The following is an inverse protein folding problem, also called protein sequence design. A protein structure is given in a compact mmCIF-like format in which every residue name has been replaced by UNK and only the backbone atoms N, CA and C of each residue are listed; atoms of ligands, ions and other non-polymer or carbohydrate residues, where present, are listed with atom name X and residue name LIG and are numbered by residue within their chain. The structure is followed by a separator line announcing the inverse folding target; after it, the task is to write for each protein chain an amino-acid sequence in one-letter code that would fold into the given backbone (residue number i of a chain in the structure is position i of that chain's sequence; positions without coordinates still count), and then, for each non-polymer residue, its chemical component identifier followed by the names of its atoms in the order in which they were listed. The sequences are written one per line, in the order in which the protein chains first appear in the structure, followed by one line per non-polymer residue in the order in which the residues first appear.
data_IF_554207292765
#
_entry.id   IF_554207292765
#
_cell.length_a   1.000
_cell.length_b   1.000
_cell.length_c   1.000
_cell.angle_alpha   90.00
_cell.angle_beta   90.00
_cell.angle_gamma   90.00
#
_symmetry.space_group_name_H-M   'P 1'
#
loop_
_entity.id
_entity.type
_entity.pdbx_description
1 polymer ?
#
# COMPACT_ATOMS: atom_id res chain seq x y z
N UNK A 1 24.74 -6.89 -35.14
CA UNK A 1 23.05 -6.45 -34.78
C UNK A 1 22.91 -7.43 -33.37
N UNK A 2 22.34 -6.71 -32.16
CA UNK A 2 21.68 -7.12 -31.19
C UNK A 2 20.15 -7.90 -32.00
N UNK A 3 19.08 -8.79 -31.72
CA UNK A 3 18.11 -8.99 -32.24
C UNK A 3 17.13 -7.68 -31.64
N UNK A 4 16.62 -7.54 -32.70
CA UNK A 4 15.14 -6.34 -31.54
C UNK A 4 14.34 -6.88 -30.55
N UNK A 5 14.58 -6.24 -29.91
CA UNK A 5 14.10 -6.28 -28.45
C UNK A 5 12.58 -6.56 -27.99
N UNK A 6 11.90 -7.10 -27.41
CA UNK A 6 10.93 -6.79 -27.29
C UNK A 6 10.19 -6.05 -26.59
N UNK A 7 9.37 -4.86 -26.89
CA UNK A 7 8.72 -4.37 -26.40
C UNK A 7 9.08 -4.39 -24.19
N UNK A 8 8.83 -5.55 -23.73
CA UNK A 8 8.98 -5.96 -22.47
C UNK A 8 10.16 -5.95 -22.26
N UNK A 9 11.47 -6.48 -22.85
CA UNK A 9 12.51 -6.30 -22.43
C UNK A 9 13.52 -5.38 -22.61
N UNK A 10 12.92 -4.05 -23.88
CA UNK A 10 13.29 -2.79 -23.55
C UNK A 10 13.05 -2.35 -22.02
N UNK A 11 12.17 -2.12 -21.66
CA UNK A 11 11.37 -1.69 -20.32
C UNK A 11 11.99 -2.09 -19.02
N UNK A 12 12.44 -3.41 -19.42
CA UNK A 12 13.11 -3.92 -17.96
C UNK A 12 14.53 -3.64 -17.80
N UNK A 13 15.04 -3.46 -19.22
CA UNK A 13 16.87 -3.14 -19.43
C UNK A 13 16.51 -1.43 -18.90
N UNK A 14 16.04 -0.49 -19.44
CA UNK A 14 15.95 0.55 -19.10
C UNK A 14 15.33 1.23 -17.50
N UNK A 15 14.60 0.21 -16.98
CA UNK A 15 14.38 0.39 -15.40
C UNK A 15 15.46 0.00 -14.90
N UNK A 16 16.10 -1.15 -15.12
CA UNK A 16 17.69 -1.48 -14.28
C UNK A 16 18.49 -0.09 -14.98
N UNK A 17 18.59 0.47 -15.82
CA UNK A 17 19.61 1.34 -15.65
C UNK A 17 19.20 2.38 -15.46
N UNK A 18 17.92 3.36 -14.98
CA UNK A 18 17.37 3.61 -13.95
C UNK A 18 17.59 3.30 -12.66
N UNK A 19 17.99 2.25 -12.07
CA UNK A 19 18.39 2.21 -10.52
C UNK A 19 20.03 1.91 -10.37
N UNK A 20 20.49 1.81 -11.44
CA UNK A 20 22.34 1.70 -11.92
C UNK A 20 21.80 0.19 -11.90
N UNK A 21 22.62 -0.41 -13.53
CA UNK A 21 22.47 -1.61 -13.87
C UNK A 21 23.14 -3.04 -12.83
N UNK A 22 24.12 -2.74 -12.46
CA UNK A 22 24.61 -3.73 -11.43
C UNK A 22 23.71 -3.88 -9.99
N UNK A 23 22.86 -2.69 -9.95
CA UNK A 23 21.74 -2.93 -8.79
C UNK A 23 21.02 -3.85 -8.67
N UNK A 24 20.58 -5.11 -7.72
CA UNK A 24 19.62 -6.24 -7.36
C UNK A 24 18.55 -4.83 -7.71
N UNK A 25 17.20 -5.50 -8.49
CA UNK A 25 16.29 -4.80 -8.15
C UNK A 25 15.98 -5.09 -6.68
N UNK A 26 15.12 -3.89 -5.62
CA UNK A 26 14.49 -4.55 -4.58
C UNK A 26 12.83 -5.01 -4.88
N UNK A 27 12.51 -6.39 -3.98
CA UNK A 27 11.34 -7.05 -4.53
C UNK A 27 10.23 -5.50 -3.81
N UNK A 28 9.13 -5.76 -4.86
CA UNK A 28 8.10 -4.96 -4.31
C UNK A 28 7.04 -6.01 -3.13
N UNK A 29 6.83 -5.20 -2.05
CA UNK A 29 6.12 -6.56 -0.96
C UNK A 29 4.56 -5.78 -0.94
N UNK A 30 3.57 -6.60 0.04
CA UNK A 30 2.18 -6.11 0.17
C UNK A 30 2.59 -4.13 0.23
N UNK A 31 3.13 -3.89 1.29
CA UNK A 31 2.89 -2.46 1.54
C UNK A 31 3.66 -1.59 0.80
N UNK A 32 4.35 -1.71 -0.34
CA UNK A 32 4.90 -1.00 -1.77
C UNK A 32 3.21 -0.97 -2.61
N UNK A 33 3.24 -2.36 -2.63
CA UNK A 33 1.89 -2.08 -3.43
C UNK A 33 0.30 -1.21 -2.87
N UNK A 34 0.21 -1.81 -2.13
CA UNK A 34 -1.24 -1.16 -0.76
C UNK A 34 -0.62 0.84 -1.05
N UNK A 35 0.91 0.96 -1.14
CA UNK A 35 1.00 2.28 -0.94
C UNK A 35 1.31 3.24 -2.10
N UNK A 36 1.22 2.26 -3.14
CA UNK A 36 1.29 2.28 -5.18
C UNK A 36 -0.08 3.00 -4.79
N UNK A 37 -1.06 1.91 -4.41
CA UNK A 37 -2.70 1.77 -4.97
C UNK A 37 -3.09 3.29 -4.03
N UNK A 38 -2.65 4.04 -2.88
CA UNK A 38 -2.82 5.37 -1.50
C UNK A 38 -2.34 6.30 -2.68
N UNK A 39 -1.56 6.57 -3.44
CA UNK A 39 -0.78 7.42 -4.23
C UNK A 39 -0.91 7.21 -5.71
N UNK A 40 -1.86 7.30 -6.12
CA UNK A 40 -1.94 6.80 -7.83
C UNK A 40 -1.56 7.79 -8.86
N UNK A 41 -0.87 9.10 -7.96
CA UNK A 41 -0.78 10.21 -8.90
C UNK A 41 0.41 10.48 -8.85
N UNK A 42 1.34 9.54 -8.25
CA UNK A 42 2.66 9.97 -7.80
C UNK A 42 3.66 9.57 -8.71
N UNK A 43 4.43 9.89 -10.14
CA UNK A 43 5.05 9.52 -10.86
C UNK A 43 6.33 8.90 -10.01
N UNK A 44 6.95 9.99 -9.47
CA UNK A 44 8.38 9.85 -8.43
C UNK A 44 8.31 8.54 -7.90
N UNK A 45 7.07 7.92 -7.23
CA UNK A 45 6.65 6.70 -6.73
C UNK A 45 6.08 5.33 -8.12
N UNK A 46 6.07 5.65 -8.60
CA UNK A 46 5.39 5.12 -9.67
C UNK A 46 6.68 3.98 -10.43
N UNK A 47 7.47 5.33 -11.03
CA UNK A 47 9.06 4.65 -11.57
C UNK A 47 9.94 4.36 -10.64
N UNK A 48 10.29 4.51 -9.10
CA UNK A 48 10.97 4.53 -8.34
C UNK A 48 10.78 2.85 -7.74
N UNK A 49 9.29 2.56 -8.01
CA UNK A 49 8.72 1.02 -7.36
C UNK A 49 8.87 0.20 -8.22
N UNK A 50 8.49 0.42 -9.92
CA UNK A 50 8.51 -0.18 -11.27
C UNK A 50 10.33 -0.76 -11.25
N UNK A 51 11.27 0.76 -10.96
CA UNK A 51 13.02 0.54 -11.07
C UNK A 51 13.34 -0.22 -10.47
N UNK A 52 12.39 -0.45 -9.25
CA UNK A 52 12.64 -1.40 -7.81
C UNK A 52 13.87 -0.81 -7.06
N UNK A 53 14.10 0.37 -7.39
CA UNK A 53 14.93 1.17 -5.98
C UNK A 53 14.57 1.01 -4.64
N UNK A 54 16.05 0.72 -3.98
CA UNK A 54 16.12 1.37 -2.61
C UNK A 54 15.18 2.82 -2.41
N UNK A 55 14.50 2.71 -2.11
CA UNK A 55 13.84 4.20 -1.48
C UNK A 55 14.29 4.72 -0.04
N UNK A 56 14.38 3.52 0.75
CA UNK A 56 15.05 3.79 1.98
C UNK A 56 16.38 4.53 2.15
N UNK A 57 17.31 3.98 1.26
CA UNK A 57 18.90 3.83 1.32
C UNK A 57 18.79 5.33 0.15
N UNK A 58 17.96 5.39 -0.74
CA UNK A 58 17.54 6.66 -1.84
C UNK A 58 17.40 7.88 -0.61
N UNK A 59 16.00 8.09 0.16
CA UNK A 59 15.95 8.98 1.25
C UNK A 59 16.94 9.20 2.46
N UNK A 60 17.97 8.29 2.46
CA UNK A 60 19.26 8.83 3.07
C UNK A 60 20.19 9.08 2.33
N UNK A 61 20.33 9.25 1.23
CA UNK A 61 21.61 9.62 0.24
C UNK A 61 21.05 10.99 0.08
N UNK A 62 19.47 11.24 -0.42
CA UNK A 62 19.16 12.51 -0.04
C UNK A 62 18.79 13.57 1.26
N UNK A 63 19.70 12.67 2.30
CA UNK A 63 20.15 13.52 3.36
C UNK A 63 18.40 13.74 3.99
N UNK A 64 17.59 13.14 3.83
CA UNK A 64 16.37 12.93 4.51
C UNK A 64 15.56 11.65 4.50
N UNK A 65 16.28 11.10 5.68
CA UNK A 65 15.87 9.42 6.12
C UNK A 65 14.39 9.69 6.53
N UNK A 66 13.81 8.30 6.22
CA UNK A 66 13.10 8.36 7.26
C UNK A 66 12.66 6.98 8.01
N UNK A 67 12.06 7.42 9.26
CA UNK A 67 11.99 6.85 10.37
C UNK A 67 11.02 5.19 10.40
N UNK A 68 10.86 4.76 9.27
CA UNK A 68 9.64 4.11 8.84
C UNK A 68 10.14 3.00 9.64
N UNK A 69 9.78 1.74 10.22
CA UNK A 69 9.44 0.84 10.58
C UNK A 69 10.92 0.35 11.64
N UNK A 70 11.49 1.47 12.44
CA UNK A 70 12.88 1.55 13.09
C UNK A 70 12.13 1.13 14.69
N UNK A 71 10.96 1.08 15.39
CA UNK A 71 10.76 0.88 16.76
C UNK A 71 11.29 -0.98 17.02
N UNK A 72 12.43 -1.46 17.01
CA UNK A 72 12.61 -2.43 17.76
C UNK A 72 11.18 -3.32 18.61
N UNK A 73 11.15 -2.42 19.74
CA UNK A 73 10.06 -2.37 20.41
C UNK A 73 8.78 -3.09 20.09
N UNK A 74 8.35 -1.98 19.09
CA UNK A 74 7.03 -2.15 17.79
C UNK A 74 7.06 -3.66 16.91
N UNK A 75 8.18 -4.19 16.67
CA UNK A 75 8.64 -4.74 16.23
C UNK A 75 8.06 -6.46 16.75
N UNK A 76 9.15 -6.54 18.18
CA UNK A 76 9.06 -7.40 19.27
C UNK A 76 7.39 -7.95 19.79
N UNK A 77 6.55 -6.24 20.05
CA UNK A 77 5.55 -7.01 20.22
C UNK A 77 4.79 -7.11 19.31
N UNK A 78 4.43 -7.25 18.09
CA UNK A 78 4.10 -7.54 16.67
C UNK A 78 4.32 -9.31 16.32
N UNK A 79 5.67 -9.13 16.25
CA UNK A 79 5.73 -10.83 16.54
C UNK A 79 5.37 -11.76 17.94
N UNK A 80 5.26 -10.80 18.65
CA UNK A 80 4.77 -11.75 20.03
C UNK A 80 2.73 -11.62 20.26
N UNK A 81 2.35 -10.81 19.66
CA UNK A 81 0.88 -10.83 19.23
C UNK A 81 0.63 -11.70 18.36
N UNK A 82 1.17 -12.17 17.31
CA UNK A 82 1.42 -12.64 16.22
C UNK A 82 1.16 -14.14 16.44
N UNK A 83 2.34 -14.50 16.96
CA UNK A 83 2.69 -15.96 17.76
C UNK A 83 1.49 -16.63 18.88
N UNK A 84 0.89 -15.78 19.25
CA UNK A 84 -0.26 -15.70 20.46
C UNK A 84 -1.50 -15.81 20.09
N UNK A 85 -1.88 -15.46 18.90
CA UNK A 85 -3.10 -15.26 17.63
C UNK A 85 -2.72 -16.79 17.35
N UNK A 86 -1.36 -16.72 17.17
CA UNK A 86 -1.26 -18.38 16.32
C UNK A 86 -1.33 -19.59 16.71
N UNK A 87 -0.97 -19.25 18.30
CA UNK A 87 -1.16 -20.21 19.12
C UNK A 87 -1.78 -21.35 19.20
N UNK A 88 -1.75 -22.71 19.29
CA UNK A 88 -2.41 -23.94 19.84
C UNK A 88 -2.94 -24.54 18.24
N UNK A 89 -2.39 -24.14 17.00
CA UNK A 89 -2.77 -24.53 15.74
C UNK A 89 -3.68 -23.41 15.13
N UNK A 90 -3.79 -21.96 15.87
CA UNK A 90 -4.38 -21.23 15.15
C UNK A 90 -5.88 -20.95 15.96
N UNK A 91 -6.33 -22.13 16.96
CA UNK A 91 -7.67 -22.30 17.39
C UNK A 91 -8.03 -21.19 17.69
N UNK A 92 -7.91 -20.33 18.40
CA UNK A 92 -8.37 -18.41 18.18
C UNK A 92 -8.49 -17.82 17.39
N UNK A 93 -7.60 -17.79 16.50
CA UNK A 93 -7.93 -16.92 14.90
C UNK A 93 -9.08 -17.76 14.44
N UNK A 94 -8.86 -19.01 14.24
CA UNK A 94 -10.37 -19.47 13.62
C UNK A 94 -11.70 -19.54 14.39
N UNK A 95 -11.44 -19.31 15.52
CA UNK A 95 -13.15 -19.20 16.25
C UNK A 95 -13.22 -17.64 15.65
N UNK A 96 -12.05 -16.84 15.92
CA UNK A 96 -12.64 -15.01 15.33
C UNK A 96 -12.88 -15.06 13.71
N UNK A 97 -12.62 -16.21 13.04
CA UNK A 97 -12.88 -16.11 11.45
C UNK A 97 -14.31 -16.56 11.02
N UNK A 98 -14.65 -17.91 12.63
CA UNK A 98 -15.54 -18.52 12.03
C UNK A 98 -17.36 -17.39 12.97
N UNK A 99 -16.77 -16.50 13.93
CA UNK A 99 -18.13 -15.60 14.59
C UNK A 99 -18.04 -14.69 13.52
N UNK A 100 -16.73 -13.72 13.08
CA UNK A 100 -16.88 -12.93 12.37
C UNK A 100 -17.55 -13.04 10.83
N UNK A 101 -17.20 -13.72 10.10
CA UNK A 101 -16.72 -14.06 8.76
C UNK A 101 -18.01 -15.32 7.99
N UNK A 102 -18.32 -16.70 9.15
CA UNK A 102 -19.11 -17.47 8.44
C UNK A 102 -19.59 -18.19 9.75
N UNK A 103 -20.71 -17.70 10.52
CA UNK A 103 -21.11 -18.09 11.55
C UNK A 103 -22.26 -18.72 11.43
N UNK A 104 -22.50 -19.46 10.50
CA UNK A 104 -23.59 -20.33 9.62
C UNK A 104 -22.51 -22.07 9.62
N UNK A 105 -21.53 -21.32 9.46
CA UNK A 105 -20.67 -22.84 8.97
C UNK A 105 -20.22 -24.03 10.69
N UNK A 106 -20.40 -25.19 10.67
CA UNK A 106 -19.70 -25.58 11.83
C UNK A 106 -18.07 -25.19 12.48
N UNK A 107 -18.57 -25.08 13.73
CA UNK A 107 -17.59 -24.32 14.69
C UNK A 107 -16.34 -25.04 14.28
N UNK A 108 -14.97 -24.65 14.65
CA UNK A 108 -13.96 -25.29 14.44
C UNK A 108 -13.79 -25.73 15.13
N UNK A 109 -13.48 -27.24 15.48
CA UNK A 109 -13.48 -28.15 16.18
C UNK A 109 -11.77 -28.50 16.21
N UNK A 110 -11.45 -29.28 14.74
CA UNK A 110 -10.10 -28.87 14.22
C UNK A 110 -9.70 -28.53 13.19
N UNK A 111 -8.87 -28.19 12.77
CA UNK A 111 -8.52 -27.32 11.53
C UNK A 111 -6.65 -28.38 10.48
N UNK A 112 -6.86 -28.33 9.61
CA UNK A 112 -5.58 -28.63 8.87
C UNK A 112 -4.57 -27.42 8.71
N UNK A 113 -3.42 -28.00 8.88
CA UNK A 113 -2.25 -26.81 8.91
C UNK A 113 -1.19 -27.18 7.61
N UNK A 114 -1.72 -27.39 6.61
CA UNK A 114 -0.46 -27.84 5.71
C UNK A 114 0.88 -27.08 5.84
N UNK A 115 2.03 -28.21 5.84
CA UNK A 115 3.37 -27.47 5.88
C UNK A 115 3.73 -26.56 4.55
N UNK A 116 4.16 -25.34 4.48
CA UNK A 116 4.12 -24.11 3.12
C UNK A 116 5.57 -24.39 3.14
N UNK A 117 6.74 -25.16 3.63
CA UNK A 117 7.89 -25.23 3.40
C UNK A 117 8.40 -25.27 2.22
N UNK A 118 9.23 -24.88 1.59
CA UNK A 118 9.95 -24.94 0.26
C UNK A 118 11.28 -23.80 -0.50
N UNK A 119 11.94 -24.71 -1.07
CA UNK A 119 13.40 -23.61 -1.42
C UNK A 119 12.89 -22.29 -2.14
N UNK A 120 13.10 -20.96 -1.69
CA UNK A 120 12.70 -19.91 -2.24
C UNK A 120 11.60 -19.99 -2.91
N UNK A 121 11.32 -18.08 -3.00
CA UNK A 121 10.11 -17.69 -2.83
C UNK A 121 8.79 -18.18 -3.87
N UNK A 122 9.92 -19.01 -5.30
CA UNK A 122 9.17 -19.62 -6.10
C UNK A 122 9.08 -20.80 -5.59
N UNK A 123 9.55 -21.80 -5.09
CA UNK A 123 9.02 -22.90 -4.23
C UNK A 123 7.87 -23.03 -3.82
N UNK A 124 8.10 -21.59 -2.48
CA UNK A 124 6.80 -21.52 -1.50
C UNK A 124 5.83 -21.16 -2.26
N UNK A 125 5.73 -20.51 -3.23
CA UNK A 125 4.24 -19.89 -4.20
C UNK A 125 3.84 -21.45 -4.70
N UNK A 126 4.59 -22.26 -5.40
CA UNK A 126 3.98 -23.53 -5.87
C UNK A 126 3.76 -24.34 -4.53
N UNK A 127 3.97 -24.62 -3.60
CA UNK A 127 3.71 -25.24 -2.36
C UNK A 127 2.58 -24.62 -2.15
N UNK A 128 2.09 -23.41 -1.64
CA UNK A 128 1.25 -22.78 -1.57
C UNK A 128 0.07 -22.87 -2.28
N UNK A 129 0.24 -22.88 -3.59
CA UNK A 129 -0.83 -23.15 -4.93
C UNK A 129 -1.42 -24.78 -4.47
N UNK A 130 -0.73 -25.91 -4.28
CA UNK A 130 -0.64 -27.23 -3.90
C UNK A 130 -1.84 -27.13 -2.78
N UNK A 131 -1.48 -26.77 -1.25
CA UNK A 131 -2.14 -26.90 -0.46
C UNK A 131 -3.33 -25.95 -0.45
N UNK A 132 -3.69 -24.96 -1.15
CA UNK A 132 -4.77 -24.38 -1.29
C UNK A 132 -5.89 -25.10 -2.39
N UNK A 133 -5.22 -25.83 -3.21
CA UNK A 133 -5.63 -26.68 -4.27
C UNK A 133 -6.47 -28.01 -3.04
N UNK A 134 -5.56 -28.43 -2.32
CA UNK A 134 -5.95 -29.54 -1.66
C UNK A 134 -7.23 -29.43 -0.60
N UNK A 135 -6.65 -28.06 0.51
CA UNK A 135 -7.76 -27.68 1.03
C UNK A 135 -9.28 -27.17 0.73
N UNK A 136 -8.92 -27.03 -0.78
CA UNK A 136 -10.13 -26.52 -1.29
C UNK A 136 -10.93 -27.62 -1.38
N UNK A 137 -10.68 -29.33 -2.11
CA UNK A 137 -11.05 -30.45 -2.39
C UNK A 137 -11.24 -31.01 -0.99
N UNK A 138 -10.87 -30.88 0.05
CA UNK A 138 -11.54 -31.30 1.82
C UNK A 138 -12.66 -30.03 2.04
N UNK A 139 -13.86 -30.63 1.58
CA UNK A 139 -14.76 -30.37 1.90
C UNK A 139 -15.25 -30.51 3.37
N UNK A 140 -15.71 -29.26 4.01
CA UNK A 140 -16.32 -29.49 5.86
C UNK A 140 -15.37 -29.27 6.38
N UNK A 141 -14.29 -29.23 6.32
CA UNK A 141 -12.66 -29.03 6.70
C UNK A 141 -12.56 -27.37 7.10
N UNK A 142 -11.72 -26.90 7.68
CA UNK A 142 -11.40 -25.64 8.50
C UNK A 142 -9.85 -26.20 7.82
N UNK A 143 -9.03 -25.35 7.17
CA UNK A 143 -7.80 -25.22 6.91
C UNK A 143 -7.27 -24.12 6.98
N UNK A 144 -5.62 -23.75 7.75
CA UNK A 144 -5.08 -22.35 8.21
C UNK A 144 -4.22 -22.98 7.28
N UNK A 145 -3.34 -21.86 6.39
CA UNK A 145 -2.28 -21.67 5.61
C UNK A 145 -1.99 -20.22 6.73
N UNK A 146 -0.69 -20.49 7.38
CA UNK A 146 0.19 -20.00 8.26
C UNK A 146 1.54 -19.07 7.39
N UNK A 147 1.47 -17.87 7.27
CA UNK A 147 2.57 -17.15 6.41
C UNK A 147 2.54 -17.87 4.57
N UNK A 148 1.54 -18.12 4.47
CA UNK A 148 1.22 -18.62 2.74
C UNK A 148 2.37 -17.57 1.87
N UNK A 149 2.73 -18.26 0.66
CA UNK A 149 3.37 -16.94 -0.19
C UNK A 149 2.90 -17.43 -1.07
N UNK A 150 2.79 -16.00 -1.82
CA UNK A 150 1.67 -15.86 -3.18
C UNK A 150 2.08 -14.80 -4.33
N UNK A 151 2.27 -15.15 -5.89
CA UNK A 151 2.81 -14.30 -6.48
C UNK A 151 1.74 -13.73 -7.03
N UNK A 152 2.02 -11.84 -7.50
CA UNK A 152 1.61 -10.89 -8.18
C UNK A 152 2.37 -11.07 -9.27
N UNK A 153 1.76 -10.74 -10.48
CA UNK A 153 2.57 -9.90 -11.59
C UNK A 153 2.65 -8.93 -11.52
N UNK A 154 3.46 -7.84 -11.73
CA UNK A 154 3.55 -6.53 -11.34
C UNK A 154 4.29 -6.19 -12.70
N UNK A 155 3.99 -5.46 -13.94
CA UNK A 155 4.68 -4.88 -15.07
C UNK A 155 5.66 -6.10 -15.74
N UNK A 156 5.08 -7.37 -15.81
CA UNK A 156 6.00 -8.40 -15.97
C UNK A 156 6.93 -9.32 -14.80
N UNK A 157 6.95 -9.06 -14.05
CA UNK A 157 8.06 -9.76 -12.94
C UNK A 157 6.84 -9.58 -11.55
N UNK A 158 7.38 -11.23 -10.85
CA UNK A 158 6.59 -11.10 -9.79
C UNK A 158 7.01 -10.58 -8.85
N UNK A 159 5.79 -10.35 -7.79
CA UNK A 159 5.87 -9.56 -6.38
C UNK A 159 5.73 -11.22 -5.82
N UNK A 160 6.30 -11.27 -4.70
CA UNK A 160 6.07 -12.76 -4.10
C UNK A 160 5.84 -11.83 -2.96
N UNK A 161 4.37 -12.17 -2.05
CA UNK A 161 3.66 -11.57 -0.59
C UNK A 161 3.43 -12.90 0.03
N UNK A 162 3.28 -12.44 1.24
CA UNK A 162 3.30 -13.44 2.54
C UNK A 162 2.15 -12.60 3.35
N UNK A 163 1.06 -12.94 3.15
CA UNK A 163 0.10 -12.73 4.28
C UNK A 163 -0.20 -13.43 5.23
N UNK A 164 0.06 -12.85 6.42
CA UNK A 164 -0.21 -13.03 7.80
C UNK A 164 -0.98 -14.55 7.71
N UNK A 165 -2.13 -14.71 7.61
CA UNK A 165 -2.75 -15.75 7.34
C UNK A 165 -3.82 -15.76 6.40
N UNK A 166 -3.88 -17.50 5.39
CA UNK A 166 -4.73 -17.37 4.85
C UNK A 166 -6.04 -18.79 5.42
N UNK A 167 -7.40 -18.50 5.38
CA UNK A 167 -8.24 -19.59 5.75
C UNK A 167 -9.16 -20.23 4.49
N UNK A 168 -8.93 -21.66 4.31
CA UNK A 168 -9.66 -22.02 3.60
C UNK A 168 -10.77 -22.53 4.38
N UNK A 169 -12.55 -21.95 3.91
CA UNK A 169 -13.86 -22.48 4.62
C UNK A 169 -14.10 -23.63 4.00
N UNK A 170 -14.85 -24.19 5.11
CA UNK A 170 -15.37 -25.68 5.21
C UNK A 170 -16.01 -25.99 3.59
N UNK A 171 -16.67 -24.43 3.14
CA UNK A 171 -17.29 -24.54 1.64
C UNK A 171 -16.04 -24.29 0.54
N UNK A 172 -14.99 -24.43 1.16
CA UNK A 172 -13.78 -24.36 -0.10
C UNK A 172 -13.26 -23.12 -0.18
N UNK A 173 -14.20 -21.81 0.15
CA UNK A 173 -13.70 -20.14 0.12
C UNK A 173 -12.48 -19.83 0.80
N UNK A 174 -11.91 -18.73 0.15
CA UNK A 174 -10.63 -18.22 0.65
C UNK A 174 -10.45 -17.04 1.61
N UNK A 175 -10.24 -16.59 2.64
CA UNK A 175 -10.62 -15.64 3.52
C UNK A 175 -9.04 -15.33 3.61
N UNK A 176 -8.47 -13.83 3.69
CA UNK A 176 -7.35 -13.15 3.97
C UNK A 176 -7.68 -12.42 5.74
N UNK A 177 -5.96 -12.95 6.13
CA UNK A 177 -6.34 -12.66 7.95
C UNK A 177 -4.94 -11.66 7.45
N UNK A 178 -4.97 -10.24 8.32
CA UNK A 178 -4.25 -9.58 8.86
C UNK A 178 -4.19 -9.40 10.18
N UNK A 179 -2.88 -9.71 10.79
CA UNK A 179 -2.60 -9.50 12.12
C UNK A 179 -2.36 -8.25 12.10
N UNK A 180 -2.56 -7.54 12.90
CA UNK A 180 -1.77 -6.09 13.55
C UNK A 180 -1.58 -5.47 14.64
N UNK A 181 -0.33 -5.37 15.19
CA UNK A 181 -0.15 -4.77 16.97
C UNK A 181 -0.73 -3.69 17.27
N UNK A 182 -1.84 -2.63 16.85
CA UNK A 182 -2.43 -1.45 16.82
C UNK A 182 -4.12 -2.03 17.94
N UNK A 183 -4.07 -1.83 18.95
CA UNK A 183 -5.27 -1.80 19.39
C UNK A 183 -6.80 -1.72 19.23
N UNK A 184 -7.42 -2.47 18.92
CA UNK A 184 -9.03 -2.03 18.92
C UNK A 184 -9.74 -1.62 20.20
N UNK A 185 -9.90 -0.52 20.39
CA UNK A 185 -10.37 0.19 21.24
C UNK A 185 -11.86 0.31 21.34
N UNK A 186 -12.66 -0.18 22.58
CA UNK A 186 -14.09 -0.31 22.71
C UNK A 186 -14.59 -0.77 20.65
N UNK A 187 -14.21 -1.61 20.85
CA UNK A 187 -14.48 -2.15 19.37
C UNK A 187 -13.95 -1.63 17.90
N UNK A 188 -13.65 -0.47 17.94
CA UNK A 188 -13.29 0.33 17.06
C UNK A 188 -11.57 0.53 16.65
N UNK A 189 -10.65 0.33 15.51
CA UNK A 189 -9.51 1.02 15.63
C UNK A 189 -9.56 2.38 14.65
N UNK A 190 -8.35 2.69 14.92
CA UNK A 190 -7.86 4.10 14.36
C UNK A 190 -8.01 4.01 12.18
N UNK A 191 -9.21 4.78 12.17
CA UNK A 191 -9.64 4.17 10.73
C UNK A 191 -8.16 5.02 9.29
N UNK A 192 -7.27 5.24 9.98
CA UNK A 192 -5.86 5.40 9.34
C UNK A 192 -5.50 3.80 9.42
N UNK A 193 -5.19 3.35 10.63
CA UNK A 193 -4.34 1.81 10.50
C UNK A 193 -5.10 0.87 9.62
N UNK A 194 -6.93 1.11 9.89
CA UNK A 194 -7.74 0.45 9.77
C UNK A 194 -7.65 0.37 7.63
N UNK A 195 -7.67 1.25 7.71
CA UNK A 195 -7.62 1.81 6.32
C UNK A 195 -5.98 1.24 5.39
N UNK A 196 -5.07 1.19 5.81
CA UNK A 196 -3.52 0.70 5.72
C UNK A 196 -3.74 -0.06 5.77
N UNK A 197 -4.35 -1.21 6.32
CA UNK A 197 -4.60 -2.89 6.52
C UNK A 197 -5.30 -3.58 5.65
N UNK A 198 -6.76 -2.65 5.26
CA UNK A 198 -7.72 -2.81 4.57
C UNK A 198 -6.57 -2.78 2.83
N UNK A 199 -5.71 -1.92 2.96
CA UNK A 199 -5.16 -2.03 1.11
C UNK A 199 -3.90 -2.79 0.89
N UNK A 200 -3.38 -3.28 1.97
CA UNK A 200 -2.23 -4.46 1.94
C UNK A 200 -3.56 -5.83 2.06
N UNK A 201 -4.50 -6.00 2.40
CA UNK A 201 -5.21 -6.62 2.19
C UNK A 201 -5.88 -7.15 0.99
N UNK A 202 -6.10 -6.32 0.03
CA UNK A 202 -6.68 -5.99 -1.36
C UNK A 202 -5.80 -6.68 -1.96
N UNK A 203 -4.24 -6.04 -1.93
CA UNK A 203 -3.18 -7.26 -2.60
C UNK A 203 -3.34 -8.10 -2.55
N UNK A 204 -3.31 -8.99 -1.34
CA UNK A 204 -3.13 -10.27 -1.18
C UNK A 204 -4.23 -11.37 -1.91
N UNK A 205 -5.78 -10.17 -1.42
CA UNK A 205 -7.02 -10.99 -2.19
C UNK A 205 -6.38 -10.97 -3.73
N UNK A 206 -5.91 -9.68 -4.37
CA UNK A 206 -5.78 -9.68 -5.80
C UNK A 206 -4.81 -10.92 -6.10
N UNK A 207 -3.97 -11.17 -5.54
CA UNK A 207 -3.02 -12.35 -5.54
C UNK A 207 -3.41 -13.47 -5.48
N UNK A 208 -4.57 -13.98 -4.09
CA UNK A 208 -5.33 -15.05 -4.09
C UNK A 208 -6.07 -15.25 -5.53
N UNK A 209 -6.60 -14.20 -6.00
CA UNK A 209 -7.91 -14.29 -7.12
C UNK A 209 -7.33 -15.06 -8.28
N UNK A 210 -5.72 -14.31 -9.04
CA UNK A 210 -4.88 -14.97 -9.60
C UNK A 210 -4.52 -16.68 -9.46
N UNK A 211 -4.42 -16.83 -8.26
CA UNK A 211 -3.99 -18.61 -8.03
C UNK A 211 -5.79 -19.30 -8.56
N UNK A 212 -6.88 -18.67 -7.30
CA UNK A 212 -7.89 -19.31 -7.72
C UNK A 212 -8.55 -19.51 -9.20
N UNK A 213 -8.21 -18.76 -10.12
CA UNK A 213 -8.60 -18.40 -11.41
C UNK A 213 -7.67 -19.84 -12.53
N UNK A 214 -6.88 -19.97 -11.95
CA UNK A 214 -5.95 -21.51 -12.05
C UNK A 214 -6.45 -22.73 -12.38
N UNK A 215 -7.79 -23.15 -11.24
CA UNK A 215 -8.39 -24.12 -10.69
C UNK A 215 -9.92 -24.02 -11.16
N UNK A 216 -10.24 -25.18 -11.39
CA UNK A 216 -11.75 -25.59 -12.25
C UNK A 216 -12.46 -26.46 -11.43
N UNK A 217 -13.63 -26.09 -10.25
CA UNK A 217 -14.26 -24.59 -10.66
C UNK A 217 -13.22 -23.71 -9.80
N UNK A 218 -13.03 -22.42 -10.28
CA UNK A 218 -12.74 -21.35 -9.61
C UNK A 218 -13.32 -21.64 -8.54
N UNK A 219 -11.98 -21.29 -7.13
CA UNK A 219 -12.53 -20.78 -5.83
C UNK A 219 -13.01 -19.55 -5.52
N UNK A 220 -14.01 -19.37 -4.81
CA UNK A 220 -14.31 -17.78 -4.53
C UNK A 220 -13.46 -17.49 -3.15
N UNK A 221 -12.81 -16.28 -3.59
CA UNK A 221 -11.77 -15.42 -2.82
C UNK A 221 -12.85 -14.24 -2.01
N UNK A 222 -13.25 -14.19 -0.94
CA UNK A 222 -13.64 -13.32 0.03
C UNK A 222 -13.46 -12.01 0.11
N UNK A 223 -13.75 -10.78 -0.44
CA UNK A 223 -13.58 -9.65 0.22
C UNK A 223 -13.79 -9.25 1.04
N UNK A 224 -14.49 -9.83 2.18
CA UNK A 224 -14.38 -9.66 3.49
C UNK A 224 -13.12 -10.14 3.97
N UNK A 225 -12.80 -9.51 4.47
CA UNK A 225 -11.25 -10.31 5.49
C UNK A 225 -11.44 -10.02 6.70
N UNK A 226 -10.15 -10.88 7.21
CA UNK A 226 -10.46 -10.23 9.06
C UNK A 226 -9.27 -9.70 9.06
N UNK A 227 -9.68 -8.55 10.20
CA UNK A 227 -8.63 -7.76 10.36
C UNK A 227 -8.42 -8.39 11.70
N UNK A 228 -7.38 -8.92 12.43
CA UNK A 228 -6.71 -9.16 13.69
C UNK A 228 -6.48 -8.04 14.84
N UNK A 229 -6.61 -7.83 16.04
CA UNK A 229 -5.86 -6.96 16.30
C UNK A 229 -5.77 -6.80 18.12
N UNK A 230 -4.89 -6.62 18.86
CA UNK A 230 -5.17 -6.68 20.78
C UNK A 230 -6.59 -5.85 21.16
N UNK A 231 -7.01 -6.27 21.85
CA UNK A 231 -8.64 -5.90 21.81
C UNK A 231 -8.13 -4.99 23.38
N UNK A 232 -8.63 -3.73 23.69
CA UNK A 232 -8.37 -2.32 24.35
C UNK A 232 -7.26 -2.31 25.00
N UNK A 233 -6.86 -2.52 26.24
CA UNK A 233 -5.30 -2.34 26.70
C UNK A 233 -4.08 -3.89 26.87
N UNK A 234 -5.12 -4.73 26.43
CA UNK A 234 -4.74 -6.10 26.34
C UNK A 234 -3.80 -7.16 25.22
N UNK A 235 -3.86 -7.77 25.91
CA UNK A 235 -2.89 -8.69 24.69
C UNK A 235 -4.19 -10.01 24.12
N UNK A 236 -5.14 -9.74 24.72
CA UNK A 236 -6.21 -10.77 23.83
C UNK A 236 -6.32 -10.47 22.46
N UNK A 237 -6.70 -11.50 21.75
CA UNK A 237 -7.12 -11.10 20.61
C UNK A 237 -8.62 -10.56 20.16
N UNK A 238 -8.78 -9.59 19.40
CA UNK A 238 -10.05 -9.86 19.14
C UNK A 238 -10.22 -9.21 17.23
N UNK A 239 -11.32 -9.26 16.60
CA UNK A 239 -11.50 -9.36 15.29
C UNK A 239 -12.37 -8.42 14.74
N UNK A 240 -12.27 -7.63 13.20
CA UNK A 240 -13.34 -7.17 12.43
C UNK A 240 -13.12 -7.45 11.24
N UNK A 241 -14.14 -7.59 10.61
CA UNK A 241 -14.29 -7.83 8.97
C UNK A 241 -14.77 -6.57 8.51
N UNK A 242 -13.52 -6.67 7.75
CA UNK A 242 -13.17 -5.48 6.56
C UNK A 242 -13.52 -5.90 5.10
N UNK A 243 -14.40 -5.22 4.45
CA UNK A 243 -14.70 -5.47 2.68
C UNK A 243 -13.51 -4.38 2.72
N UNK A 244 -12.61 -4.98 1.64
CA UNK A 244 -12.24 -4.90 0.72
C UNK A 244 -12.08 -4.37 -0.91
N UNK A 245 -13.37 -4.47 -1.10
CA UNK A 245 -14.11 -4.00 -2.64
C UNK A 245 -13.77 -3.20 -3.34
N UNK A 246 -13.55 -1.65 -2.56
CA UNK A 246 -12.85 -0.60 -2.94
C UNK A 246 -11.32 -0.57 -3.23
N UNK A 247 -11.02 -0.97 -1.69
CA UNK A 247 -9.31 -1.27 -2.27
C UNK A 247 -8.74 -1.92 -3.17
N UNK A 248 -9.48 -3.42 -3.58
CA UNK A 248 -9.22 -4.43 -4.68
C UNK A 248 -9.72 -3.38 -6.01
N UNK A 249 -10.15 -3.31 -6.31
CA UNK A 249 -10.67 -2.00 -7.93
C UNK A 249 -9.33 -1.05 -7.67
N UNK A 250 -9.39 -0.27 -6.65
CA UNK A 250 -8.47 0.87 -6.62
C UNK A 250 -6.35 0.22 -7.56
N UNK A 251 -6.03 -1.16 -5.75
CA UNK A 251 -5.05 -1.57 -6.36
C UNK A 251 -5.26 -2.26 -7.84
N UNK A 252 -5.80 -2.78 -8.11
CA UNK A 252 -6.29 -3.43 -9.93
C UNK A 252 -6.14 -2.48 -10.56
N UNK A 253 -7.01 -1.44 -10.43
CA UNK A 253 -6.47 -0.29 -11.55
C UNK A 253 -4.94 0.26 -11.23
N UNK A 254 -4.41 0.56 -10.62
CA UNK A 254 -3.42 1.01 -10.80
C UNK A 254 -2.16 -0.21 -10.94
N UNK A 255 -2.43 -1.42 -10.54
CA UNK A 255 -1.39 -2.22 -11.39
C UNK A 255 -1.70 -2.43 -12.91
N UNK A 256 -2.81 -2.37 -13.33
CA UNK A 256 -3.01 -2.40 -14.68
C UNK A 256 -2.97 -0.95 -15.41
N UNK A 257 -2.02 -0.11 -14.84
CA UNK A 257 -2.09 1.21 -15.13
C UNK A 257 -0.16 1.51 -15.01
N UNK A 258 0.57 0.42 -14.64
CA UNK A 258 2.07 0.49 -14.47
C UNK A 258 2.45 -0.06 -15.54
N UNK A 259 1.65 -0.24 -16.36
CA UNK A 259 2.00 -0.15 -17.59
C UNK A 259 2.39 1.08 -18.38
N UNK A 260 2.29 1.97 -18.16
CA UNK A 260 2.61 3.86 -18.40
C UNK A 260 3.69 3.88 -17.44
N UNK A 261 4.80 3.02 -16.71
CA UNK A 261 5.55 3.31 -16.64
C UNK A 261 6.79 3.74 -17.71
N UNK A 262 6.54 3.20 -18.98
CA UNK A 262 7.49 3.15 -20.27
C UNK A 262 7.59 5.40 -20.41
N UNK A 263 6.04 5.23 -20.27
CA UNK A 263 5.52 6.94 -20.57
C UNK A 263 6.27 7.78 -19.86
N UNK A 264 7.02 7.60 -18.05
CA UNK A 264 7.49 8.53 -17.13
C UNK A 264 8.98 8.00 -17.50
N UNK A 265 8.82 7.26 -17.56
CA UNK A 265 11.14 6.59 -18.18
C UNK A 265 11.17 7.63 -19.22
N UNK A 266 10.35 7.77 -20.45
CA UNK A 266 10.70 7.85 -21.53
C UNK A 266 10.50 10.07 -21.15
N UNK A 267 9.67 10.25 -20.56
CA UNK A 267 9.99 11.95 -20.42
C UNK A 267 11.24 11.91 -19.25
N UNK A 268 11.86 11.22 -18.64
CA UNK A 268 13.54 11.60 -18.04
C UNK A 268 14.26 11.94 -18.73
N UNK A 269 15.16 12.79 -18.19
CA UNK A 269 16.37 13.30 -19.16
C UNK A 269 17.39 12.14 -19.89
N UNK A 270 18.05 11.95 -20.44
CA UNK A 270 18.84 11.22 -20.72
C UNK A 270 19.98 11.35 -19.97
N UNK A 271 20.44 9.29 -19.18
CA UNK A 271 21.00 9.41 -18.07
C UNK A 271 21.37 9.53 -16.53
N UNK A 272 19.67 9.54 -16.40
CA UNK A 272 19.07 9.79 -15.39
C UNK A 272 18.81 8.43 -14.43
N UNK A 273 19.67 8.77 -13.14
CA UNK A 273 19.83 6.99 -12.47
C UNK A 273 19.52 7.80 -11.00
N UNK A 274 19.06 6.82 -10.66
CA UNK A 274 18.78 6.92 -9.26
C UNK A 274 19.66 6.00 -8.38
N UNK A 275 20.62 6.16 -8.37
CA UNK A 275 21.80 5.32 -7.50
C UNK A 275 22.00 6.15 -6.41
N UNK A 276 21.75 5.54 -5.20
CA UNK A 276 22.71 6.45 -3.97
C UNK A 276 24.16 6.40 -3.91
N UNK A 277 24.91 6.39 -4.60
CA UNK A 277 25.94 6.41 -4.82
C UNK A 277 26.62 7.28 -5.54
N UNK A 278 25.38 8.16 -6.13
CA UNK A 278 25.49 9.64 -6.84
C UNK A 278 26.11 10.41 -6.13
N UNK A 279 27.18 11.59 -6.43
CA UNK A 279 26.71 12.99 -6.05
C UNK A 279 25.62 13.33 -5.64
N UNK A 280 25.57 13.89 -4.46
CA UNK A 280 24.69 14.56 -4.10
C UNK A 280 23.44 15.06 -4.57
N UNK A 281 24.23 16.35 -5.67
CA UNK A 281 23.50 17.31 -6.25
C UNK A 281 22.83 17.01 -7.39
N UNK A 282 23.72 15.55 -8.07
CA UNK A 282 23.10 14.91 -9.34
C UNK A 282 21.98 13.83 -8.54
N UNK A 283 21.65 13.67 -7.46
CA UNK A 283 21.08 12.13 -6.66
C UNK A 283 19.93 13.36 -7.02
N UNK A 284 19.68 14.48 -6.20
CA UNK A 284 18.94 15.35 -6.08
C UNK A 284 18.42 15.70 -7.41
N UNK A 285 18.76 15.82 -8.48
CA UNK A 285 18.15 16.68 -9.69
C UNK A 285 17.54 15.06 -10.35
N UNK A 286 18.25 14.31 -10.49
CA UNK A 286 17.54 12.99 -10.87
C UNK A 286 16.47 12.22 -10.54
N UNK A 287 16.14 12.61 -8.91
CA UNK A 287 14.83 12.57 -8.16
C UNK A 287 13.99 13.79 -8.84
N UNK A 288 14.13 14.54 -8.45
CA UNK A 288 13.17 16.02 -9.00
C UNK A 288 12.88 16.32 -10.16
N UNK A 289 13.65 15.16 -11.21
CA UNK A 289 12.77 15.16 -12.41
C UNK A 289 11.82 14.91 -12.34
N UNK A 290 11.36 13.68 -11.75
CA UNK A 290 10.47 13.08 -11.88
C UNK A 290 9.26 13.89 -10.65
N UNK A 291 8.21 14.33 -11.41
CA UNK A 291 7.14 14.86 -10.67
C UNK A 291 6.86 13.68 -9.49
N UNK A 292 6.02 14.80 -8.37
CA UNK A 292 5.78 13.93 -7.18
C UNK A 292 4.44 14.52 -6.66
N UNK A 293 3.58 13.99 -6.02
CA UNK A 293 1.96 13.68 -5.98
C UNK A 293 2.08 14.04 -4.23
N UNK A 294 3.22 14.96 -3.34
CA UNK A 294 2.81 14.71 -2.03
C UNK A 294 1.87 14.50 -1.44
N UNK A 295 1.34 14.35 -0.23
CA UNK A 295 0.24 14.37 0.10
C UNK A 295 0.78 13.77 1.67
N UNK A 296 0.29 14.29 2.93
CA UNK A 296 -0.01 14.28 4.04
C UNK A 296 0.57 12.68 4.24
N UNK A 297 -0.52 11.56 4.38
CA UNK A 297 -0.62 10.15 3.98
C UNK A 297 0.40 9.29 3.75
N UNK A 298 1.28 10.26 2.51
CA UNK A 298 2.88 9.38 2.31
C UNK A 298 3.93 9.10 3.67
N UNK A 299 3.90 10.37 4.99
CA UNK A 299 4.56 10.48 6.00
C UNK A 299 4.20 8.92 6.68
N UNK A 300 3.19 8.09 6.10
CA UNK A 300 2.78 6.88 6.70
C UNK A 300 3.00 5.64 5.07
N UNK A 301 3.29 6.28 4.43
CA UNK A 301 3.10 5.19 2.78
C UNK A 301 4.34 5.19 2.36
N UNK A 302 5.65 6.54 2.19
CA UNK A 302 6.68 6.21 1.48
C UNK A 302 7.92 6.95 1.81
N UNK A 303 9.31 6.01 1.89
CA UNK A 303 10.27 6.60 2.48
C UNK A 303 10.50 7.76 2.01
N UNK A 304 9.97 8.30 0.74
CA UNK A 304 10.61 9.24 0.34
C UNK A 304 9.86 10.93 1.13
N UNK A 305 8.82 10.24 1.99
CA UNK A 305 7.95 11.63 2.67
C UNK A 305 8.00 12.55 2.95
N UNK A 306 9.53 12.67 3.57
CA UNK A 306 10.24 13.96 4.39
C UNK A 306 10.74 14.82 2.65
N UNK A 307 11.49 14.28 2.07
CA UNK A 307 12.18 14.95 0.92
C UNK A 307 10.97 15.31 0.54
N UNK A 308 10.16 14.88 -0.18
CA UNK A 308 9.01 15.17 -1.24
C UNK A 308 7.69 16.89 0.10
N UNK A 309 8.03 16.43 1.08
CA UNK A 309 6.98 17.48 2.40
C UNK A 309 7.64 18.71 2.05
N UNK A 310 9.28 18.48 1.98
CA UNK A 310 10.36 19.98 2.20
C UNK A 310 9.79 20.64 1.05
N UNK A 311 10.62 19.98 -0.32
CA UNK A 311 9.92 20.51 -1.52
C UNK A 311 8.57 20.84 -1.49
N UNK A 312 7.18 20.34 -1.41
CA UNK A 312 6.22 21.30 -1.17
C UNK A 312 5.77 22.05 -0.53
N UNK A 313 6.47 22.23 0.63
CA UNK A 313 6.86 23.27 1.68
C UNK A 313 7.50 24.76 0.79
N UNK A 314 8.52 24.36 0.71
CA UNK A 314 9.41 25.22 -0.39
C UNK A 314 8.66 25.68 -1.35
N UNK A 315 7.93 25.19 -2.33
CA UNK A 315 7.72 25.42 -3.18
C UNK A 315 5.95 26.28 -2.85
N UNK A 316 5.89 26.33 -1.81
CA UNK A 316 4.57 26.93 -1.25
C UNK A 316 2.91 26.67 -1.65
N UNK A 317 3.20 24.72 -2.18
CA UNK A 317 2.04 23.54 -2.68
C UNK A 317 1.76 23.67 -1.86
N UNK A 318 0.30 23.20 -2.16
CA UNK A 318 -1.11 23.33 -1.49
C UNK A 318 -1.20 21.86 -0.97
N UNK A 319 -0.80 20.82 -1.88
CA UNK A 319 -0.32 19.60 -1.42
C UNK A 319 -0.11 19.21 -0.19
N UNK A 320 0.76 20.28 0.64
CA UNK A 320 0.87 20.27 1.97
C UNK A 320 -0.10 20.02 3.00
N UNK A 321 -1.31 20.48 2.33
CA UNK A 321 -2.29 20.75 2.99
C UNK A 321 -3.29 19.34 3.02
N UNK A 322 -2.95 18.89 2.44
CA UNK A 322 -3.80 17.33 2.35
C UNK A 322 -4.76 17.76 0.90
N UNK A 323 -5.30 16.30 0.91
CA UNK A 323 -6.05 15.58 -0.40
C UNK A 323 -7.54 16.58 -0.30
N UNK A 324 -8.02 16.62 0.61
CA UNK A 324 -9.05 17.23 0.55
C UNK A 324 -9.53 18.93 0.42
N UNK A 325 -8.54 19.33 1.18
CA UNK A 325 -7.93 20.42 0.99
C UNK A 325 -7.63 20.76 -0.42
N UNK A 326 -6.59 20.37 -0.93
CA UNK A 326 -6.29 20.41 -2.19
C UNK A 326 -7.52 20.18 -3.43
N UNK A 327 -8.29 19.41 -3.22
CA UNK A 327 -9.31 19.17 -4.23
C UNK A 327 -10.55 20.58 -3.96
N UNK A 328 -10.53 20.89 -3.04
CA UNK A 328 -11.58 22.29 -2.76
C UNK A 328 -10.96 23.01 -3.61
N UNK A 329 -9.72 23.36 -3.74
CA UNK A 329 -9.11 24.87 -3.96
C UNK A 329 -8.99 24.41 -6.01
N UNK A 330 -9.48 23.69 -6.30
CA UNK A 330 -9.41 22.97 -7.50
C UNK A 330 -8.13 23.48 -8.96
N UNK A 331 -8.19 24.42 -9.14
CA UNK A 331 -6.70 24.92 -10.08
C UNK A 331 -5.63 25.70 -9.09
N UNK A 332 -5.59 26.16 -8.32
CA UNK A 332 -5.16 27.18 -7.56
C UNK A 332 -4.15 26.03 -6.48
N UNK A 333 -2.68 26.16 -7.11
CA UNK A 333 -1.59 25.18 -6.68
C UNK A 333 -0.47 25.49 -5.76
N UNK A 334 -0.87 26.94 -5.45
CA UNK A 334 0.35 27.70 -4.16
C UNK A 334 -0.43 27.69 -3.10
N UNK A 335 0.44 28.28 -1.68
CA UNK A 335 -0.41 28.94 -0.77
C UNK A 335 -0.82 30.37 -1.44
N UNK A 336 0.11 31.03 -1.77
CA UNK A 336 0.30 32.15 -2.41
C UNK A 336 -1.08 32.52 -3.51
N UNK A 337 -1.12 31.44 -4.24
CA UNK A 337 -2.39 32.07 -5.74
C UNK A 337 -3.75 31.75 -4.49
N UNK A 338 -3.88 30.75 -3.33
CA UNK A 338 -4.63 31.01 -2.58
C UNK A 338 -5.08 32.07 -2.03
N UNK A 339 -4.44 32.84 -1.37
CA UNK A 339 -3.93 33.85 -0.61
C UNK A 339 -4.33 35.31 -1.63
N UNK A 340 -3.84 35.49 -2.68
CA UNK A 340 -4.15 36.26 -3.85
C UNK A 340 -5.53 36.28 -4.46
N UNK A 341 -6.07 35.58 -4.14
CA UNK A 341 -7.58 35.36 -5.08
C UNK A 341 -8.25 35.24 -3.88
N UNK A 342 -8.05 34.98 -2.60
CA UNK A 342 -8.79 35.35 -1.26
C UNK A 342 -8.78 37.01 -0.55
N UNK A 343 -8.14 37.72 -1.18
CA UNK A 343 -7.96 38.60 -0.96
C UNK A 343 -8.89 39.64 -2.69
N UNK A 344 -8.82 39.12 -3.49
CA UNK A 344 -9.39 39.18 -5.10
C UNK A 344 -8.18 39.93 -5.48
N UNK A 345 -7.50 39.63 -5.30
CA UNK A 345 -5.98 40.11 -6.19
C UNK A 345 -5.87 39.65 -7.48
N UNK A 346 -6.62 38.53 -7.24
CA UNK A 346 -6.54 37.20 -8.82
C UNK A 346 -7.77 36.44 -8.67
N UNK A 347 -7.65 35.28 -9.70
CA UNK A 347 -8.66 34.46 -10.18
C UNK A 347 -10.19 34.98 -10.43
N UNK A 348 -11.11 33.99 -10.50
CA UNK A 348 -12.04 34.49 -11.79
C UNK A 348 -13.05 34.41 -10.62
N UNK A 349 -13.71 35.57 -10.62
CA UNK A 349 -15.05 35.78 -9.74
C UNK A 349 -15.91 34.48 -9.77
N UNK A 350 -15.87 33.86 -10.89
CA UNK A 350 -17.12 32.78 -10.83
C UNK A 350 -16.78 31.86 -10.83
N UNK A 351 -15.40 31.44 -10.59
CA UNK A 351 -14.89 29.94 -9.80
C UNK A 351 -15.49 29.44 -8.58
N UNK A 352 -15.59 28.51 -8.07
CA UNK A 352 -16.54 28.28 -7.24
C UNK A 352 -15.78 28.15 -6.34
N UNK A 353 -14.39 27.61 -6.51
CA UNK A 353 -13.51 27.83 -5.26
C UNK A 353 -12.61 29.14 -5.05
N UNK A 354 -12.53 30.05 -6.06
CA UNK A 354 -12.20 31.75 -5.46
C UNK A 354 -13.08 32.49 -4.83
N UNK A 355 -14.74 31.81 -5.23
CA UNK A 355 -15.65 32.99 -4.30
C UNK A 355 -16.10 32.19 -3.04
N UNK A 356 -15.59 30.76 -2.73
CA UNK A 356 -15.55 30.30 -1.29
C UNK A 356 -14.13 31.10 -0.55
N UNK A 357 -13.13 30.86 -1.33
CA UNK A 357 -12.29 31.46 -0.54
C UNK A 357 -12.54 33.14 -0.49
N UNK A 358 -12.95 33.93 -1.06
CA UNK A 358 -13.16 35.11 -0.69
C UNK A 358 -14.41 35.41 0.47
N UNK A 359 -15.51 34.63 0.27
CA UNK A 359 -16.08 34.45 1.49
C UNK A 359 -15.38 34.41 2.88
N UNK A 360 -14.92 32.83 3.03
CA UNK A 360 -13.71 32.59 3.77
C UNK A 360 -13.36 33.91 4.61
N UNK A 361 -12.23 34.57 3.76
CA UNK A 361 -11.76 35.74 3.83
C UNK A 361 -12.45 36.85 4.43
N UNK A 362 -13.41 37.41 4.10
CA UNK A 362 -14.64 38.16 4.28
C UNK A 362 -15.15 37.76 6.04
N UNK A 363 -15.53 36.25 5.85
CA UNK A 363 -15.98 36.14 7.85
C UNK A 363 -14.88 36.08 8.40
N UNK A 364 -13.66 35.71 7.91
CA UNK A 364 -12.12 35.95 8.82
C UNK A 364 -11.94 37.23 9.41
N UNK A 365 -12.15 38.24 8.26
CA UNK A 365 -11.47 39.55 8.85
C UNK A 365 -12.74 40.55 9.39
N UNK A 366 -14.16 39.88 9.51
CA UNK A 366 -15.52 39.79 10.13
C UNK A 366 -15.09 39.86 11.31
N UNK A 367 -14.74 38.47 11.83
CA UNK A 367 -14.45 37.68 13.11
C UNK A 367 -13.75 38.42 13.96
N UNK A 368 -12.27 38.61 13.13
CA UNK A 368 -11.11 39.36 13.96
C UNK A 368 -11.52 40.37 14.23
N UNK A 369 -12.21 41.26 13.10
CA UNK A 369 -12.80 43.12 13.32
C UNK A 369 -13.80 43.03 14.74
N UNK A 370 -14.42 41.93 14.86
CA UNK A 370 -15.60 41.92 16.54
C UNK A 370 -14.99 41.86 17.31
N UNK A 371 -13.35 41.60 18.03
CA UNK A 371 -12.76 41.84 19.37
C UNK A 371 -11.97 43.09 19.90
N UNK A 372 -13.09 44.06 19.72
CA UNK A 372 -12.83 45.73 19.71
C UNK A 372 -14.16 45.86 20.53
N UNK A 373 -14.96 45.33 21.33
CA UNK A 373 -16.37 46.09 22.01
C UNK A 373 -15.49 46.32 23.36
#
# INVERSE_FOLDING_TARGET
MPPPRTRGTALRQRLAELRGPDVPAKALDARALAALAANPGCERRAILDGAGVDKATLADALGSPSAFGQSQFALTRGNAFEAKVKADGGAELLRLVHERLDPGAAPPADAALPDLSAIGPEGRTARTALALREATGATGTWTLLDHPMIALDVAGSPAFLEPDAVVVHPDGSWTVVEIKSFPMLDGSADPAKVGAAARQAAVYVLALEAVAARLDPAPRVRHRVLLVCPKDFSNLPTASAVDVRKQRAVTSRQLARLTRIQDIADALPEGTCFSPELPAEQLTAAVEAVPAAYAPECLAACELAFHCRERSRTAGAVTSLGRSVRAELGGLTTVEDVLAAARGESGDPRDPAVAALRRAARLRADALGTTCH
#
